data_IF_422032193307
#
_entry.id   IF_422032193307
#
_cell.length_a   1.000
_cell.length_b   1.000
_cell.length_c   1.000
_cell.angle_alpha   90.00
_cell.angle_beta   90.00
_cell.angle_gamma   90.00
#
_symmetry.space_group_name_H-M   'P 1'
#
loop_
_entity.id
_entity.type
_entity.pdbx_description
1 polymer ?
#
# COMPACT_ATOMS: atom_id res chain seq x y z
N UNK A 1 17.85 18.46 -4.39
CA UNK A 1 16.43 17.18 -3.94
C UNK A 1 17.00 16.47 -3.14
N UNK A 2 16.56 16.06 -1.88
CA UNK A 2 16.44 15.06 -1.20
C UNK A 2 16.58 13.62 -1.96
N UNK A 3 17.62 12.86 -1.40
CA UNK A 3 17.38 11.40 -2.81
C UNK A 3 16.18 10.81 -1.58
N UNK A 4 15.47 10.46 -2.94
CA UNK A 4 14.03 9.36 -2.40
C UNK A 4 14.48 7.69 -2.57
N UNK A 5 15.99 7.59 -1.32
CA UNK A 5 16.41 6.10 -1.52
C UNK A 5 15.22 5.96 -0.01
N UNK A 6 15.89 4.27 -0.06
CA UNK A 6 15.14 3.46 0.80
C UNK A 6 15.08 3.49 2.77
N UNK A 7 16.06 4.67 2.77
CA UNK A 7 16.29 4.72 4.51
C UNK A 7 15.41 6.38 4.48
N UNK A 8 15.56 7.10 3.92
CA UNK A 8 14.55 8.47 3.56
C UNK A 8 13.13 7.58 3.59
N UNK A 9 12.43 7.16 2.76
CA UNK A 9 11.47 6.42 2.77
C UNK A 9 10.95 5.37 3.86
N UNK A 10 12.04 5.00 4.09
CA UNK A 10 11.47 3.74 5.61
C UNK A 10 11.10 4.97 7.01
N UNK A 11 12.16 5.75 6.53
CA UNK A 11 12.33 7.15 7.94
C UNK A 11 10.82 7.72 8.19
N UNK A 12 10.49 8.64 6.72
CA UNK A 12 9.02 9.12 6.53
C UNK A 12 8.28 7.42 7.23
N UNK A 13 8.12 6.34 6.26
CA UNK A 13 7.13 5.46 7.09
C UNK A 13 7.14 5.29 8.27
N UNK A 14 8.19 4.80 9.20
CA UNK A 14 8.54 5.04 10.67
C UNK A 14 8.19 6.08 11.51
N UNK A 15 8.44 7.40 10.73
CA UNK A 15 8.26 8.51 11.73
C UNK A 15 6.56 9.47 11.38
N UNK A 16 6.48 10.33 12.41
CA UNK A 16 5.05 10.84 12.24
C UNK A 16 5.09 12.62 11.51
N UNK A 17 6.02 12.86 11.11
CA UNK A 17 6.04 14.19 9.87
C UNK A 17 4.64 13.91 9.03
N UNK A 18 3.89 14.82 9.32
CA UNK A 18 3.07 14.81 8.43
C UNK A 18 3.22 15.54 7.04
N UNK A 19 4.04 16.68 7.13
CA UNK A 19 4.42 17.40 5.76
C UNK A 19 5.84 16.07 4.98
N UNK A 20 6.40 16.03 5.55
CA UNK A 20 7.52 15.12 4.91
C UNK A 20 5.91 14.04 4.12
N UNK A 21 5.70 13.15 4.93
CA UNK A 21 4.27 12.19 4.35
C UNK A 21 3.60 12.96 3.06
N UNK A 22 3.03 14.21 3.30
CA UNK A 22 2.60 14.90 2.32
C UNK A 22 2.98 15.54 0.83
N UNK A 23 4.38 15.71 1.07
CA UNK A 23 5.38 15.76 0.04
C UNK A 23 5.71 14.50 -0.56
N UNK A 24 5.94 13.43 0.45
CA UNK A 24 6.49 11.91 -0.26
C UNK A 24 4.68 11.62 -1.34
N UNK A 25 3.77 12.12 -0.80
CA UNK A 25 2.70 11.75 -1.55
C UNK A 25 2.76 12.51 -2.81
N UNK A 26 2.73 13.94 -3.02
CA UNK A 26 2.92 14.37 -3.77
C UNK A 26 3.84 14.52 -5.25
N UNK A 27 5.12 13.90 -4.19
CA UNK A 27 5.95 13.60 -5.30
C UNK A 27 5.59 12.39 -6.39
N UNK A 28 5.38 11.48 -5.50
CA UNK A 28 4.53 10.05 -6.33
C UNK A 28 3.51 10.40 -6.97
N UNK A 29 2.29 11.12 -6.87
CA UNK A 29 1.53 11.09 -7.63
C UNK A 29 1.65 11.92 -8.50
N UNK A 30 3.08 12.50 -8.78
CA UNK A 30 3.60 13.56 -10.03
C UNK A 30 4.32 12.23 -10.98
N UNK A 31 4.47 11.19 -10.70
CA UNK A 31 5.23 9.83 -11.47
C UNK A 31 3.65 8.74 -12.31
N UNK A 32 3.26 9.57 -11.77
CA UNK A 32 2.05 8.63 -13.25
C UNK A 32 1.30 7.50 -12.40
N UNK A 33 0.79 6.68 -13.00
CA UNK A 33 -0.36 6.08 -12.36
C UNK A 33 0.54 4.71 -11.77
N UNK A 34 1.79 4.53 -11.69
CA UNK A 34 2.53 3.85 -10.76
C UNK A 34 2.49 4.28 -9.57
N UNK A 35 2.82 5.87 -10.02
CA UNK A 35 3.54 6.39 -8.48
C UNK A 35 1.81 6.27 -7.34
N UNK A 36 0.97 6.72 -8.36
CA UNK A 36 -0.43 6.75 -7.28
C UNK A 36 -0.78 5.25 -6.91
N UNK A 37 -0.76 4.42 -7.66
CA UNK A 37 -0.22 2.64 -6.60
C UNK A 37 0.35 2.89 -5.66
N UNK A 38 1.56 3.19 -5.65
CA UNK A 38 2.26 3.39 -4.67
C UNK A 38 2.46 4.46 -3.61
N UNK A 39 1.53 5.42 -3.49
CA UNK A 39 1.32 6.44 -2.60
C UNK A 39 -0.18 5.15 -2.13
N UNK A 40 -1.26 4.45 -2.69
CA UNK A 40 -2.15 4.12 -1.62
C UNK A 40 -1.47 2.73 -1.29
N UNK A 41 -0.48 2.35 -1.56
CA UNK A 41 0.32 0.92 -0.91
C UNK A 41 0.79 1.38 0.17
N UNK A 42 1.21 2.90 0.40
CA UNK A 42 2.25 3.44 1.26
C UNK A 42 1.00 3.74 2.34
N UNK A 43 0.44 4.36 1.06
CA UNK A 43 -0.85 5.28 3.05
C UNK A 43 -1.72 4.01 3.57
N UNK A 44 -2.15 3.11 2.85
CA UNK A 44 -3.08 1.98 3.77
C UNK A 44 -2.34 1.37 4.54
N UNK A 45 -0.83 0.56 4.31
CA UNK A 45 -0.42 0.43 5.11
C UNK A 45 0.40 1.39 6.49
N UNK A 46 0.94 2.18 6.90
CA UNK A 46 0.93 3.31 7.44
C UNK A 46 -0.47 3.60 7.90
N UNK A 47 -1.06 3.45 7.52
CA UNK A 47 -2.79 3.77 8.73
C UNK A 47 -2.84 2.47 9.27
N UNK A 48 -2.75 1.35 8.50
CA UNK A 48 -2.90 -0.43 9.09
C UNK A 48 -1.96 -0.43 10.73
N UNK A 49 -0.35 0.11 10.59
CA UNK A 49 0.11 0.10 11.73
C UNK A 49 -0.37 1.42 12.44
N UNK A 50 -0.45 2.33 12.34
CA UNK A 50 -1.39 3.46 12.94
C UNK A 50 -2.50 3.04 13.79
N UNK A 51 -3.37 2.48 13.07
CA UNK A 51 -4.86 2.13 13.83
C UNK A 51 -4.11 0.91 15.01
N UNK A 52 -3.08 -0.26 14.94
CA UNK A 52 -2.99 -0.85 15.74
C UNK A 52 -2.05 -0.52 17.12
N UNK A 53 -1.33 0.83 16.85
CA UNK A 53 -0.49 1.66 17.74
C UNK A 53 -2.20 2.52 18.78
N UNK A 54 -2.81 3.36 17.95
CA UNK A 54 -4.30 3.76 18.31
C UNK A 54 -5.26 2.37 18.91
N UNK A 55 -5.00 1.22 19.75
CA UNK A 55 -5.47 0.33 20.44
C UNK A 55 -6.42 1.30 21.65
N UNK A 56 -7.38 0.79 22.02
CA UNK A 56 -8.04 2.04 22.72
C UNK A 56 -7.84 3.64 23.20
N UNK A 57 -8.12 3.99 22.18
CA UNK A 57 -8.32 5.37 21.87
C UNK A 57 -9.19 6.08 20.54
N UNK A 58 -9.33 7.18 20.97
CA UNK A 58 -10.32 7.81 19.73
C UNK A 58 -9.52 7.55 18.30
N UNK A 59 -8.39 7.51 17.87
CA UNK A 59 -8.03 7.46 16.28
C UNK A 59 -7.64 6.73 15.30
N UNK A 60 -8.34 5.14 16.72
CA UNK A 60 -8.48 4.16 16.09
C UNK A 60 -8.94 4.23 14.36
N UNK A 61 -10.55 4.50 14.73
CA UNK A 61 -11.28 4.33 13.56
C UNK A 61 -11.04 5.13 12.61
N UNK A 62 -10.93 6.03 12.14
CA UNK A 62 -10.28 7.03 11.40
C UNK A 62 -9.28 6.51 10.75
N UNK A 63 -8.50 5.86 11.43
CA UNK A 63 -7.01 5.23 10.62
C UNK A 63 -7.58 3.98 9.91
N UNK A 64 -8.49 3.57 10.26
CA UNK A 64 -9.41 2.35 9.58
C UNK A 64 -9.63 2.81 8.40
N UNK A 65 -10.53 3.60 8.80
CA UNK A 65 -11.49 4.39 7.65
C UNK A 65 -10.34 4.85 6.16
N UNK A 66 -9.20 5.19 6.99
CA UNK A 66 -8.40 6.02 5.57
C UNK A 66 -7.46 4.76 4.87
N UNK A 67 -7.22 3.40 5.83
CA UNK A 67 -7.14 2.06 5.52
C UNK A 67 -7.92 1.94 4.24
N UNK A 68 -9.26 1.37 4.52
CA UNK A 68 -10.23 1.56 3.90
C UNK A 68 -10.35 2.29 2.39
N UNK A 69 -10.13 3.70 2.96
CA UNK A 69 -10.55 4.52 1.65
C UNK A 69 -9.31 4.70 0.85
N UNK A 70 -7.91 4.12 1.26
CA UNK A 70 -6.76 3.93 0.15
C UNK A 70 -6.60 2.74 -0.36
N UNK A 71 -7.17 1.54 -0.09
CA UNK A 71 -7.70 0.33 -0.73
C UNK A 71 -8.12 0.75 -1.73
N UNK A 72 -9.42 0.90 -1.49
CA UNK A 72 -10.27 1.59 -2.59
C UNK A 72 -9.99 2.38 -4.08
N UNK A 73 -9.53 3.37 -3.81
CA UNK A 73 -8.48 4.16 -4.57
C UNK A 73 -7.33 3.49 -5.64
N UNK A 74 -6.79 2.41 -4.53
CA UNK A 74 -5.48 1.71 -5.08
C UNK A 74 -6.51 0.63 -6.31
N UNK A 75 -7.83 0.14 -6.36
CA UNK A 75 -8.24 -1.17 -6.73
C UNK A 75 -8.79 -0.28 -7.93
N UNK A 76 -9.10 1.08 -8.00
CA UNK A 76 -10.17 2.28 -8.68
C UNK A 76 -8.87 2.22 -9.78
N UNK A 77 -7.37 2.72 -9.33
CA UNK A 77 -6.33 3.06 -10.18
C UNK A 77 -5.74 1.40 -10.74
N UNK A 78 -5.83 0.14 -10.51
CA UNK A 78 -5.29 -1.26 -10.95
C UNK A 78 -6.18 -1.35 -11.77
N UNK A 79 -7.56 -1.00 -12.20
CA UNK A 79 -8.19 -1.37 -12.99
C UNK A 79 -8.64 -0.21 -14.17
N UNK A 80 -8.25 0.78 -13.84
CA UNK A 80 -7.90 1.70 -14.79
C UNK A 80 -6.82 1.75 -15.55
N UNK A 81 -5.49 1.20 -14.62
CA UNK A 81 -4.56 1.48 -15.62
C UNK A 81 -4.07 -0.42 -15.65
N UNK A 82 -5.27 -1.16 -16.19
CA UNK A 82 -4.25 -2.52 -16.30
C UNK A 82 -3.33 -2.73 -16.81
N UNK A 83 -2.70 -2.23 -17.81
CA UNK A 83 -1.38 -1.68 -18.61
C UNK A 83 -0.37 -2.05 -17.78
N UNK A 84 -0.40 -1.77 -16.79
CA UNK A 84 0.42 -1.88 -15.48
C UNK A 84 1.21 -2.99 -15.35
N UNK A 85 0.60 -3.79 -15.71
CA UNK A 85 0.87 -5.44 -15.17
C UNK A 85 0.97 -6.38 -14.35
N UNK A 86 0.43 -5.14 -13.29
CA UNK A 86 0.75 -5.83 -11.89
C UNK A 86 -0.20 -6.85 -11.70
N UNK A 87 -0.19 -8.30 -10.83
CA UNK A 87 -1.56 -8.70 -11.16
C UNK A 87 -1.72 -8.74 -9.29
N UNK A 88 -3.09 -8.79 -9.05
CA UNK A 88 -3.52 -8.33 -8.30
C UNK A 88 -5.11 -9.05 -7.94
N UNK A 89 -5.53 -9.06 -6.67
CA UNK A 89 -7.34 -9.14 -6.90
C UNK A 89 -7.60 -9.75 -5.39
N UNK A 90 -8.91 -9.99 -4.89
CA UNK A 90 -9.67 -10.43 -3.86
C UNK A 90 -9.43 -12.13 -3.68
N UNK A 91 -9.37 -12.93 -2.48
CA UNK A 91 -9.66 -13.86 -1.64
C UNK A 91 -9.61 -13.73 -0.28
N UNK A 92 -10.52 -14.35 0.02
CA UNK A 92 -11.09 -15.15 1.62
C UNK A 92 -9.43 -15.74 2.01
N UNK A 93 -9.60 -15.16 3.27
CA UNK A 93 -8.67 -16.02 4.09
C UNK A 93 -9.60 -16.47 5.29
N UNK A 94 -9.38 -18.51 4.76
CA UNK A 94 -10.36 -19.12 5.51
C UNK A 94 -10.06 -19.51 6.92
N UNK A 95 -8.55 -18.55 7.89
CA UNK A 95 -8.34 -18.55 8.98
C UNK A 95 -9.43 -17.23 9.77
N UNK A 96 -9.01 -16.41 9.02
CA UNK A 96 -9.49 -15.04 9.72
C UNK A 96 -11.21 -15.24 9.80
N UNK A 97 -11.59 -15.27 11.56
CA UNK A 97 -12.78 -15.06 12.00
C UNK A 97 -13.73 -13.63 11.33
N UNK A 98 -13.11 -12.92 11.71
CA UNK A 98 -13.30 -11.14 10.73
C UNK A 98 -12.30 -10.88 10.29
N UNK A 99 -13.11 -9.96 8.69
CA UNK A 99 -12.02 -9.34 7.98
C UNK A 99 -11.39 -10.49 6.83
N UNK A 100 -12.39 -11.40 7.33
CA UNK A 100 -11.76 -12.37 6.00
C UNK A 100 -11.44 -11.96 4.39
N UNK A 101 -11.53 -11.00 4.18
CA UNK A 101 -11.17 -10.70 2.84
C UNK A 101 -10.22 -9.41 2.67
N UNK A 102 -9.02 -10.45 1.89
CA UNK A 102 -7.88 -10.26 1.59
C UNK A 102 -7.51 -9.44 0.26
N UNK A 103 -6.99 -8.43 0.38
CA UNK A 103 -6.65 -7.97 -1.19
C UNK A 103 -4.85 -7.74 -1.55
N UNK A 104 -4.92 -8.70 -2.59
CA UNK A 104 -3.10 -8.95 -2.41
C UNK A 104 -3.01 -8.25 -3.68
N UNK A 105 -1.77 -8.19 -3.89
CA UNK A 105 -1.17 -7.20 -4.80
C UNK A 105 0.30 -7.62 -5.01
N UNK A 106 0.97 -8.36 -5.81
CA UNK A 106 2.41 -8.93 -6.62
C UNK A 106 2.78 -7.18 -6.71
N UNK A 107 4.11 -7.06 -6.33
CA UNK A 107 5.33 -5.98 -6.33
C UNK A 107 6.36 -6.31 -6.80
N UNK A 108 7.26 -6.22 -7.72
CA UNK A 108 8.65 -6.40 -7.79
C UNK A 108 9.61 -7.14 -7.05
N UNK A 109 8.51 -5.99 -5.41
CA UNK A 109 9.67 -6.68 -4.41
C UNK A 109 9.19 -7.92 -3.25
N UNK A 110 7.98 -8.48 -3.83
CA UNK A 110 7.24 -9.70 -3.07
C UNK A 110 5.83 -9.27 -2.86
N UNK A 111 4.82 -10.16 -2.85
CA UNK A 111 3.61 -9.82 -2.74
C UNK A 111 3.54 -9.09 -1.17
N UNK A 112 2.19 -7.98 -1.29
CA UNK A 112 1.52 -7.66 0.04
C UNK A 112 0.21 -7.78 0.08
N UNK A 113 -0.76 -7.54 1.04
CA UNK A 113 -1.29 -8.06 1.01
C UNK A 113 -2.55 -7.05 2.16
N UNK A 114 -3.95 -7.02 2.14
CA UNK A 114 -4.36 -6.08 3.47
C UNK A 114 -5.74 -6.89 3.49
N UNK A 115 -5.89 -6.97 4.85
CA UNK A 115 -7.42 -7.54 5.24
C UNK A 115 -8.21 -6.31 5.41
N UNK A 116 -9.72 -6.79 4.93
CA UNK A 116 -10.65 -6.10 5.55
C UNK A 116 -12.15 -6.58 5.38
N UNK A 117 -13.14 -6.19 5.91
CA UNK A 117 -14.43 -6.64 6.42
C UNK A 117 -15.30 -7.52 5.38
N UNK A 118 -15.19 -6.34 3.65
CA UNK A 118 -16.14 -6.67 2.73
C UNK A 118 -15.41 -6.46 1.58
N UNK A 119 -15.85 -7.52 0.27
CA UNK A 119 -15.11 -7.56 -0.97
C UNK A 119 -15.21 -6.47 -1.39
N UNK A 120 -13.84 -5.92 -2.50
CA UNK A 120 -14.01 -4.94 -2.62
C UNK A 120 -14.15 -5.21 -4.17
N UNK A 121 -14.27 -3.94 -5.63
CA UNK A 121 -13.93 -4.51 -6.71
C UNK A 121 -13.20 -5.07 -6.99
N UNK A 122 -13.13 -5.01 -8.83
CA UNK A 122 -12.07 -5.97 -9.18
C UNK A 122 -12.29 -7.65 -9.23
N UNK A 123 -10.80 -8.43 -9.91
CA UNK A 123 -10.84 -9.96 -9.38
C UNK A 123 -10.63 -10.52 -8.16
N UNK A 124 -10.93 -11.73 -8.64
CA UNK A 124 -10.30 -12.85 -7.60
C UNK A 124 -8.76 -12.89 -7.44
N UNK A 125 -8.08 -12.79 -6.71
CA UNK A 125 -6.56 -13.02 -6.66
C UNK A 125 -6.54 -14.32 -6.91
N UNK A 126 -5.34 -14.38 -8.56
CA UNK A 126 -5.24 -15.74 -8.93
C UNK A 126 -4.33 -16.79 -8.02
N UNK A 127 -3.30 -16.30 -7.31
CA UNK A 127 -2.46 -16.82 -7.07
C UNK A 127 -2.53 -17.50 -5.50
N UNK A 128 -1.44 -17.69 -4.28
CA UNK A 128 -1.48 -18.11 -2.65
C UNK A 128 -0.72 -17.12 -1.92
N UNK A 129 -1.12 -16.82 -0.78
CA UNK A 129 -0.39 -15.94 0.15
C UNK A 129 0.85 -16.43 0.07
N UNK A 130 1.79 -16.08 -0.24
CA UNK A 130 3.09 -16.38 0.33
C UNK A 130 3.72 -16.77 1.72
N UNK A 131 3.07 -16.58 2.56
CA UNK A 131 3.34 -17.53 3.50
C UNK A 131 3.96 -16.47 4.56
N UNK A 132 4.39 -15.42 3.61
CA UNK A 132 5.09 -13.90 4.66
C UNK A 132 4.43 -13.12 5.65
N UNK A 133 4.63 -13.47 6.99
CA UNK A 133 4.13 -12.57 8.14
C UNK A 133 5.20 -10.80 8.09
N UNK A 134 4.51 -9.87 8.24
CA UNK A 134 4.47 -9.01 8.68
C UNK A 134 5.84 -8.22 7.69
N UNK A 135 6.12 -8.85 6.42
CA UNK A 135 7.00 -7.84 5.77
C UNK A 135 6.12 -7.25 4.64
N UNK A 136 4.94 -6.59 4.65
CA UNK A 136 4.55 -5.50 3.72
C UNK A 136 4.84 -4.41 3.83
N UNK A 137 5.54 -3.78 4.89
CA UNK A 137 6.26 -2.73 5.25
C UNK A 137 7.40 -2.50 4.54
N UNK A 138 8.35 -3.47 5.08
CA UNK A 138 9.42 -3.06 4.08
C UNK A 138 9.27 -3.35 2.36
N UNK A 139 8.30 -4.51 2.11
CA UNK A 139 8.28 -4.20 0.71
C UNK A 139 7.44 -3.07 0.16
N UNK A 140 6.67 -2.29 0.55
CA UNK A 140 6.06 -1.56 0.16
C UNK A 140 7.52 0.01 -0.26
N UNK A 141 7.53 -0.09 1.17
CA UNK A 141 8.91 0.74 1.33
C UNK A 141 10.02 0.60 -0.04
N UNK A 142 10.23 -0.60 -0.10
CA UNK A 142 11.44 -0.89 -1.34
C UNK A 142 10.49 -0.59 -2.47
N UNK A 143 9.20 -0.85 -3.03
CA UNK A 143 8.59 -0.33 -3.99
C UNK A 143 8.65 0.37 -4.37
N UNK A 144 8.24 1.76 -3.85
CA UNK A 144 8.36 3.02 -3.73
C UNK A 144 10.09 3.88 -3.63
N UNK A 145 10.87 3.35 -3.15
CA UNK A 145 12.10 3.22 -3.62
C UNK A 145 12.47 3.33 -5.16
N UNK A 146 12.09 2.20 -5.67
CA UNK A 146 12.25 1.49 -6.81
C UNK A 146 11.49 2.16 -7.93
N UNK A 147 10.14 2.89 -8.07
CA UNK A 147 9.57 3.83 -8.37
C UNK A 147 10.25 4.89 -8.66
N UNK A 148 11.37 5.92 -8.10
CA UNK A 148 11.74 6.90 -7.97
C UNK A 148 12.98 6.63 -8.62
N UNK A 149 13.31 5.42 -8.96
CA UNK A 149 14.75 5.32 -9.17
C UNK A 149 14.55 4.68 -10.22
N UNK A 150 13.36 4.03 -10.80
CA UNK A 150 12.66 3.81 -12.31
C UNK A 150 12.62 4.92 -13.12
N UNK A 151 11.91 6.11 -12.30
CA UNK A 151 11.68 7.95 -13.18
C UNK A 151 12.95 8.42 -13.20
N UNK A 152 13.97 8.46 -12.56
CA UNK A 152 15.60 8.88 -12.51
C UNK A 152 15.76 8.45 -13.77
N UNK A 153 15.96 6.74 -14.04
CA UNK A 153 16.28 6.76 -15.52
C UNK A 153 16.09 6.64 -16.80
N UNK A 154 14.48 6.90 -16.75
CA UNK A 154 13.52 7.42 -17.56
C UNK A 154 13.33 9.20 -18.01
N UNK A 155 14.42 10.13 -16.96
CA UNK A 155 14.08 11.39 -17.25
C UNK A 155 15.00 11.67 -18.09
#
# INVERSE_FOLDING_TARGET
>A
MTSRDLINIAGIYEGSDGEATKALYAELQALGPIGIVAVNLFRAQKCSARAKVYRGRGYRDAAYDRKQWSMDNLVDVLLEHSSLGLTWGWKEDPRAEYHKWVLYVELPVGQVSFHTLTRGKGPDYPGDWDGRKDVSPGRICQFVAKVFREAEVVA
#
